data_IF_115931419330
#
_entry.id   IF_115931419330
#
_cell.length_a   1.000
_cell.length_b   1.000
_cell.length_c   1.000
_cell.angle_alpha   90.00
_cell.angle_beta   90.00
_cell.angle_gamma   90.00
#
_symmetry.space_group_name_H-M   'P 1'
#
loop_
_entity.id
_entity.type
_entity.pdbx_description
1 polymer ?
#
# COMPACT_ATOMS: atom_id res chain seq x y z
N UNK A 1 -20.75 -9.34 1.53
CA UNK A 1 -19.82 -9.11 2.32
C UNK A 1 -18.31 -8.67 1.57
N UNK A 2 -17.81 -9.42 0.62
CA UNK A 2 -16.52 -9.36 0.14
C UNK A 2 -15.68 -7.72 -0.08
N UNK A 3 -17.09 -6.80 -0.71
CA UNK A 3 -16.92 -5.63 -1.32
C UNK A 3 -16.08 -4.35 -0.21
N UNK A 4 -16.82 -4.73 1.05
CA UNK A 4 -16.53 -4.04 2.52
C UNK A 4 -14.92 -4.27 2.60
N UNK A 5 -14.81 -5.53 2.66
CA UNK A 5 -13.53 -6.38 3.18
C UNK A 5 -12.38 -5.87 2.54
N UNK A 6 -12.32 -5.83 0.94
CA UNK A 6 -11.45 -5.64 0.14
C UNK A 6 -11.09 -4.25 0.42
N UNK A 7 -12.14 -3.12 0.26
CA UNK A 7 -11.64 -2.04 0.81
C UNK A 7 -11.05 -1.25 1.69
N UNK A 8 -11.62 -2.52 3.36
CA UNK A 8 -10.71 -2.22 4.39
C UNK A 8 -9.71 -2.82 4.47
N UNK A 9 -9.07 -3.93 3.43
CA UNK A 9 -8.05 -4.62 3.61
C UNK A 9 -6.72 -2.95 3.03
N UNK A 10 -7.66 -2.77 1.54
CA UNK A 10 -6.68 -2.03 0.88
C UNK A 10 -6.00 -0.61 2.05
N UNK A 11 -7.42 -0.06 2.36
CA UNK A 11 -6.53 1.13 3.36
C UNK A 11 -5.97 0.68 4.74
N UNK A 12 -6.12 -0.51 5.32
CA UNK A 12 -5.33 -0.84 6.60
C UNK A 12 -3.96 -0.69 5.94
N UNK A 13 -3.76 -0.95 5.01
CA UNK A 13 -2.16 -1.51 4.27
C UNK A 13 -1.94 0.05 4.14
N UNK A 14 -2.26 0.86 3.56
CA UNK A 14 -2.34 1.89 3.37
C UNK A 14 -1.55 2.89 4.88
N UNK A 15 -3.05 3.17 5.71
CA UNK A 15 -1.98 2.95 6.94
C UNK A 15 -1.54 2.76 7.23
N UNK A 16 -0.45 1.83 7.67
CA UNK A 16 0.36 0.73 8.14
C UNK A 16 1.90 1.65 7.45
N UNK A 17 2.01 1.46 6.02
CA UNK A 17 2.92 2.04 5.20
C UNK A 17 3.24 3.56 5.55
N UNK A 18 1.63 4.31 5.62
CA UNK A 18 1.62 5.75 6.18
C UNK A 18 2.30 6.16 7.23
N UNK A 19 2.17 5.64 8.29
CA UNK A 19 2.73 5.48 9.58
C UNK A 19 3.82 5.05 9.44
N UNK A 20 4.66 3.90 8.66
CA UNK A 20 6.49 4.05 8.78
C UNK A 20 6.91 5.42 7.80
N UNK A 21 6.12 5.98 6.89
CA UNK A 21 6.72 6.93 6.11
C UNK A 21 6.49 7.92 6.92
N UNK A 22 5.73 8.03 7.99
CA UNK A 22 5.32 9.41 8.62
C UNK A 22 6.98 9.35 9.56
N UNK A 23 7.00 8.08 10.49
CA UNK A 23 8.42 8.46 10.97
C UNK A 23 9.26 8.23 10.41
N UNK A 24 9.97 7.66 9.24
CA UNK A 24 10.99 7.75 8.06
C UNK A 24 11.02 9.32 7.89
N UNK A 25 9.59 9.57 7.75
CA UNK A 25 9.94 11.42 7.11
C UNK A 25 10.16 12.27 7.98
N UNK A 26 9.63 12.27 9.27
CA UNK A 26 10.76 13.20 10.55
C UNK A 26 12.09 12.83 10.52
N UNK A 27 12.23 11.82 10.74
CA UNK A 27 13.64 11.41 10.53
C UNK A 27 14.74 12.15 9.35
N UNK A 28 14.06 11.60 7.93
CA UNK A 28 14.52 11.95 6.89
C UNK A 28 14.52 12.92 6.45
N UNK A 29 13.86 14.30 6.58
CA UNK A 29 13.71 15.61 6.84
C UNK A 29 15.04 15.48 7.44
N UNK A 30 15.70 15.60 8.73
CA UNK A 30 16.62 15.89 8.66
C UNK A 30 18.05 15.09 8.36
N UNK A 31 18.33 14.35 7.72
CA UNK A 31 18.76 13.46 6.90
C UNK A 31 18.84 13.51 5.44
N UNK A 32 17.92 14.44 4.84
CA UNK A 32 17.72 15.05 3.41
C UNK A 32 18.62 16.20 3.06
N UNK A 33 18.67 16.83 4.15
CA UNK A 33 19.65 18.05 4.38
C UNK A 33 20.84 17.77 4.01
N UNK A 34 21.61 16.35 4.01
CA UNK A 34 22.65 15.21 3.77
C UNK A 34 22.70 14.90 2.08
N UNK A 35 21.56 13.98 2.34
CA UNK A 35 21.20 13.78 1.22
C UNK A 35 19.79 13.65 0.62
N UNK A 36 19.69 14.57 -1.17
CA UNK A 36 18.67 14.06 -1.50
C UNK A 36 18.05 12.95 -2.02
N UNK A 37 18.79 11.54 -2.11
CA UNK A 37 18.34 10.53 -2.58
C UNK A 37 17.30 9.89 -2.03
N UNK A 38 17.19 9.97 -0.95
CA UNK A 38 16.08 9.18 -0.13
C UNK A 38 14.59 8.97 -0.46
N UNK A 39 14.38 10.49 -0.56
CA UNK A 39 12.91 10.35 -1.33
C UNK A 39 12.49 9.78 -2.42
N UNK A 40 13.20 9.07 -2.80
CA UNK A 40 12.77 8.49 -4.53
C UNK A 40 12.46 6.79 -3.58
N UNK A 41 13.49 6.42 -2.81
CA UNK A 41 13.11 5.19 -1.67
C UNK A 41 11.42 4.92 -1.15
N UNK A 42 11.29 6.52 -0.89
CA UNK A 42 9.51 6.17 -0.12
C UNK A 42 8.38 6.36 -1.13
N UNK A 43 8.98 6.97 -2.36
CA UNK A 43 7.95 6.53 -3.20
C UNK A 43 7.32 5.21 -3.58
N UNK A 44 8.63 5.31 -4.34
CA UNK A 44 8.80 3.38 -4.66
C UNK A 44 8.14 2.47 -3.68
N UNK A 45 8.36 2.77 -2.22
CA UNK A 45 7.31 1.77 -1.17
C UNK A 45 5.86 2.19 -1.32
N UNK A 46 5.54 3.25 -1.43
CA UNK A 46 4.13 3.71 -1.98
C UNK A 46 3.65 3.05 -3.28
N UNK A 47 4.10 3.43 -4.15
CA UNK A 47 3.59 2.33 -5.10
C UNK A 47 3.42 0.72 -5.19
N UNK A 48 4.89 0.08 -4.68
CA UNK A 48 4.41 -1.36 -4.02
C UNK A 48 3.58 -1.98 -3.78
N UNK A 49 3.29 -1.24 -2.66
CA UNK A 49 2.26 -1.26 -1.39
C UNK A 49 0.65 -0.53 -2.34
N UNK A 50 0.59 -0.20 -3.17
CA UNK A 50 -0.32 -0.18 -3.87
C UNK A 50 -0.66 -1.10 -5.27
N UNK A 51 0.38 -1.63 -5.60
CA UNK A 51 0.02 -2.76 -6.44
C UNK A 51 -0.11 -3.92 -6.26
N UNK A 52 0.97 -4.43 -4.26
CA UNK A 52 0.41 -5.35 -3.89
C UNK A 52 -1.31 -5.58 -3.32
N UNK A 53 -1.99 -4.52 -2.57
CA UNK A 53 -3.13 -3.94 -2.54
C UNK A 53 -4.24 -4.51 -3.88
N UNK A 54 -3.84 -3.99 -5.29
CA UNK A 54 -4.28 -4.37 -6.07
C UNK A 54 -4.64 -5.93 -6.62
N UNK A 55 -3.25 -6.30 -6.74
CA UNK A 55 -2.95 -7.98 -6.17
C UNK A 55 -3.83 -8.79 -5.48
N UNK A 56 -4.30 -8.35 -4.11
CA UNK A 56 -5.37 -9.07 -3.23
C UNK A 56 -6.43 -8.41 -3.39
N UNK A 57 -6.87 -7.62 -4.32
CA UNK A 57 -8.28 -6.58 -4.75
C UNK A 57 -8.72 -7.67 -5.84
N UNK A 58 -8.08 -8.10 -6.60
CA UNK A 58 -8.27 -8.70 -8.01
C UNK A 58 -8.31 -10.31 -7.94
N UNK A 59 -7.57 -10.81 -7.12
CA UNK A 59 -7.47 -12.45 -6.52
C UNK A 59 -8.99 -12.47 -6.02
N UNK A 60 -9.58 -11.43 -5.13
CA UNK A 60 -10.50 -11.58 -4.10
C UNK A 60 -11.53 -11.75 -5.41
N UNK A 61 -11.41 -10.80 -6.36
CA UNK A 61 -12.50 -10.23 -7.26
C UNK A 61 -12.82 -11.95 -8.37
N UNK A 62 -11.42 -12.87 -8.74
CA UNK A 62 -11.40 -13.80 -9.55
C UNK A 62 -11.77 -15.12 -8.44
N UNK A 63 -11.50 -14.94 -8.02
CA UNK A 63 -12.16 -15.97 -6.85
C UNK A 63 -14.11 -16.27 -6.53
N UNK A 64 -14.52 -14.61 -6.67
CA UNK A 64 -16.02 -14.44 -6.84
C UNK A 64 -16.85 -14.35 -8.18
N UNK A 65 -15.80 -14.37 -9.10
CA UNK A 65 -16.35 -14.27 -10.57
C UNK A 65 -16.08 -16.38 -10.32
N UNK A 66 -15.74 -17.11 -10.45
CA UNK A 66 -15.69 -18.53 -10.61
C UNK A 66 -16.70 -19.13 -9.33
N UNK A 67 -17.16 -18.38 -7.95
CA UNK A 67 -18.08 -18.91 -7.63
C UNK A 67 -19.99 -18.30 -8.37
N UNK A 68 -19.79 -17.82 -9.34
CA UNK A 68 -20.73 -17.16 -10.00
C UNK A 68 -20.90 -18.05 -11.08
N UNK A 69 -20.28 -18.48 -11.81
CA UNK A 69 -20.17 -19.63 -12.50
C UNK A 69 -20.79 -21.26 -12.68
N UNK A 70 -20.95 -21.34 -11.13
CA UNK A 70 -21.34 -22.61 -11.04
C UNK A 70 -22.95 -22.69 -10.33
#
# INVERSE_FOLDING_TARGET
FSHLAAGLTCGLCGLGAGYAIGIVGDAGVRGTAQQPRLFVGMILILIFSEVLGLLWHDCSLDFGYRILDV
#
